data_IF_365822507258
#
_entry.id   IF_365822507258
#
_cell.length_a   1.000
_cell.length_b   1.000
_cell.length_c   1.000
_cell.angle_alpha   90.00
_cell.angle_beta   90.00
_cell.angle_gamma   90.00
#
_symmetry.space_group_name_H-M   'P 1'
#
loop_
_entity.id
_entity.type
_entity.pdbx_description
1 polymer ?
#
# COMPACT_ATOMS: atom_id res chain seq x y z
N UNK A 1 11.20 -5.31 -40.42
CA UNK A 1 10.15 -5.31 -41.59
C UNK A 1 9.24 -5.85 -42.08
N UNK A 2 8.13 -6.20 -40.87
CA UNK A 2 6.81 -6.70 -41.31
C UNK A 2 5.70 -5.03 -40.59
N UNK A 3 6.44 -4.31 -40.57
CA UNK A 3 5.66 -2.88 -40.25
C UNK A 3 5.79 -2.33 -41.52
N UNK A 4 6.69 -2.23 -42.12
CA UNK A 4 7.50 -1.49 -43.38
C UNK A 4 6.67 -1.94 -44.68
N UNK A 5 6.54 -3.35 -44.52
CA UNK A 5 5.75 -3.76 -45.88
C UNK A 5 4.72 -3.77 -46.09
N UNK A 6 3.64 -3.58 -44.39
CA UNK A 6 2.36 -3.43 -44.17
C UNK A 6 2.43 -1.71 -44.62
N UNK A 7 2.93 -0.69 -44.73
CA UNK A 7 2.96 0.60 -44.89
C UNK A 7 3.10 0.92 -46.64
N UNK A 8 3.78 0.20 -46.90
CA UNK A 8 3.89 -0.17 -48.69
C UNK A 8 2.51 -0.62 -49.28
N UNK A 9 2.46 -1.71 -48.42
CA UNK A 9 0.99 -2.32 -49.08
C UNK A 9 -0.38 -1.39 -48.98
N UNK A 10 -0.63 -0.98 -47.16
CA UNK A 10 -1.57 0.02 -47.37
C UNK A 10 -1.31 1.22 -48.50
N UNK A 11 0.08 2.13 -49.02
CA UNK A 11 0.00 2.83 -49.60
C UNK A 11 -0.03 2.61 -51.00
N UNK A 12 -0.08 1.16 -51.37
CA UNK A 12 -0.28 0.33 -52.71
C UNK A 12 -2.01 0.51 -53.08
N UNK A 13 -2.26 0.10 -51.77
CA UNK A 13 -3.85 0.20 -51.61
C UNK A 13 -4.36 1.47 -51.86
N UNK A 14 -3.88 2.35 -51.26
CA UNK A 14 -4.27 3.90 -51.12
C UNK A 14 -4.23 4.42 -53.24
N UNK A 15 -3.71 4.10 -53.60
CA UNK A 15 -3.64 4.70 -54.92
C UNK A 15 -4.32 3.54 -55.45
N UNK A 16 -4.99 2.10 -55.46
CA UNK A 16 -5.67 1.81 -56.07
C UNK A 16 -7.18 1.77 -55.70
N UNK A 17 -7.34 1.84 -54.52
CA UNK A 17 -9.16 2.24 -54.01
C UNK A 17 -8.84 2.48 -52.53
N UNK A 18 -8.97 4.14 -52.81
CA UNK A 18 -8.98 5.10 -51.45
C UNK A 18 -9.77 4.49 -50.53
N UNK A 19 -10.81 3.98 -50.68
CA UNK A 19 -11.64 3.63 -49.30
C UNK A 19 -11.62 1.93 -49.02
N UNK A 20 -11.24 1.19 -49.63
CA UNK A 20 -10.55 0.03 -49.29
C UNK A 20 -9.48 0.23 -48.46
N UNK A 21 -8.48 1.19 -48.92
CA UNK A 21 -7.80 1.26 -47.66
C UNK A 21 -7.46 1.96 -46.75
N UNK A 22 -8.19 3.14 -46.75
CA UNK A 22 -8.94 3.79 -45.52
C UNK A 22 -9.38 2.76 -44.84
N UNK A 23 -10.10 1.96 -44.92
CA UNK A 23 -10.50 0.71 -44.43
C UNK A 23 -10.17 -0.42 -43.71
N UNK A 24 -8.81 -0.53 -44.49
CA UNK A 24 -7.82 -1.81 -44.17
C UNK A 24 -7.04 -0.88 -43.10
N UNK A 25 -7.08 0.54 -42.99
CA UNK A 25 -5.82 1.07 -42.41
C UNK A 25 -6.72 1.52 -40.87
N UNK A 26 -8.42 1.74 -40.89
CA UNK A 26 -9.17 1.70 -40.19
C UNK A 26 -9.09 0.34 -39.02
N UNK A 27 -9.47 -0.85 -39.75
CA UNK A 27 -9.37 -2.33 -39.29
C UNK A 27 -7.96 -2.32 -38.65
N UNK A 28 -6.96 -2.24 -39.21
CA UNK A 28 -5.60 -1.78 -38.78
C UNK A 28 -5.48 -1.22 -37.61
N UNK A 29 -5.87 -0.38 -37.40
CA UNK A 29 -6.04 0.39 -36.09
C UNK A 29 -6.61 0.10 -35.02
N UNK A 30 -8.05 -0.44 -35.42
CA UNK A 30 -9.24 -1.15 -34.91
C UNK A 30 -8.68 -2.21 -34.13
N UNK A 31 -7.81 -3.01 -34.94
CA UNK A 31 -7.04 -4.41 -33.94
C UNK A 31 -6.27 -3.92 -33.06
N UNK A 32 -6.08 -3.12 -32.75
CA UNK A 32 -5.32 -2.78 -31.27
C UNK A 32 -6.00 -2.82 -30.51
N UNK A 33 -7.59 -2.02 -30.50
CA UNK A 33 -8.28 -1.92 -29.88
C UNK A 33 -9.19 -3.24 -29.15
N UNK A 34 -9.57 -4.28 -30.21
CA UNK A 34 -10.07 -4.99 -30.03
C UNK A 34 -9.72 -5.93 -29.71
N UNK A 35 -8.51 -6.46 -29.92
CA UNK A 35 -7.89 -7.40 -28.99
C UNK A 35 -7.73 -6.83 -27.66
N UNK A 36 -7.78 -6.18 -26.83
CA UNK A 36 -7.88 -5.40 -25.64
C UNK A 36 -9.00 -5.60 -24.98
N UNK A 37 -10.78 -5.00 -26.10
CA UNK A 37 -11.60 -5.39 -25.69
C UNK A 37 -12.10 -7.28 -25.81
N UNK A 38 -11.78 -7.39 -26.52
CA UNK A 38 -11.61 -9.48 -26.71
C UNK A 38 -10.87 -9.72 -25.22
N UNK A 39 -10.06 -9.53 -24.82
CA UNK A 39 -9.23 -9.98 -23.30
C UNK A 39 -10.11 -9.60 -22.47
N UNK A 40 -10.44 -8.19 -21.98
CA UNK A 40 -11.81 -8.00 -21.34
C UNK A 40 -12.86 -8.23 -20.94
N UNK A 41 -13.58 -8.79 -22.15
CA UNK A 41 -14.67 -9.35 -22.62
C UNK A 41 -14.69 -10.99 -22.12
N UNK A 42 -13.50 -11.76 -22.20
CA UNK A 42 -13.42 -12.86 -21.95
C UNK A 42 -13.36 -12.89 -20.49
N UNK A 43 -12.95 -11.92 -19.53
CA UNK A 43 -13.03 -12.03 -17.80
C UNK A 43 -14.32 -11.34 -18.06
N UNK A 44 -15.50 -10.63 -18.57
CA UNK A 44 -16.50 -10.28 -17.97
C UNK A 44 -17.62 -11.73 -18.49
N UNK A 45 -17.61 -12.36 -19.30
CA UNK A 45 -18.00 -13.42 -19.61
C UNK A 45 -17.54 -14.46 -18.85
N UNK A 46 -16.53 -14.73 -18.27
CA UNK A 46 -16.12 -15.60 -17.02
C UNK A 46 -16.73 -15.51 -16.01
N UNK A 47 -17.15 -14.15 -15.38
CA UNK A 47 -17.26 -13.85 -13.69
C UNK A 47 -18.85 -13.60 -14.08
N UNK A 48 -19.36 -13.19 -15.17
CA UNK A 48 -20.96 -13.04 -16.04
C UNK A 48 -21.17 -12.93 -16.48
N UNK A 49 -22.57 -13.70 -17.21
CA UNK A 49 -23.58 -13.47 -18.50
C UNK A 49 -24.32 -12.51 -18.72
N UNK A 50 -24.83 -12.01 -17.15
CA UNK A 50 -25.74 -10.91 -17.36
C UNK A 50 -25.67 -9.72 -17.72
N UNK A 51 -24.63 -8.95 -17.64
CA UNK A 51 -23.57 -7.63 -18.40
C UNK A 51 -23.71 -8.14 -20.27
N UNK A 52 -23.69 -8.82 -20.62
CA UNK A 52 -22.88 -9.60 -21.80
C UNK A 52 -24.22 -9.69 -22.96
N UNK A 53 -25.27 -10.28 -21.98
CA UNK A 53 -26.60 -10.55 -22.38
C UNK A 53 -27.50 -8.79 -22.96
N UNK A 54 -27.67 -8.19 -21.89
CA UNK A 54 -28.57 -7.25 -21.22
C UNK A 54 -27.73 -5.95 -22.36
N UNK A 55 -26.22 -5.98 -22.95
CA UNK A 55 -25.88 -4.91 -23.37
C UNK A 55 -25.65 -5.67 -25.24
N UNK A 56 -25.66 -6.89 -25.17
CA UNK A 56 -26.03 -7.60 -26.27
C UNK A 56 -27.56 -7.56 -27.13
N UNK A 57 -28.81 -7.24 -25.72
CA UNK A 57 -30.20 -6.82 -26.26
C UNK A 57 -30.14 -5.52 -26.41
N UNK A 58 -29.41 -4.78 -25.93
CA UNK A 58 -29.53 -3.05 -26.27
C UNK A 58 -29.09 -2.74 -27.44
N UNK A 59 -27.84 -3.62 -27.86
CA UNK A 59 -27.48 -3.15 -29.41
C UNK A 59 -28.58 -3.62 -30.76
N UNK A 60 -29.31 -4.77 -29.90
CA UNK A 60 -29.67 -5.44 -31.16
C UNK A 60 -31.03 -4.74 -30.96
N UNK A 61 -31.61 -3.81 -30.16
CA UNK A 61 -32.97 -3.27 -29.54
C UNK A 61 -32.43 -1.84 -30.68
N UNK A 62 -31.50 -1.35 -30.53
CA UNK A 62 -31.00 -0.42 -31.17
C UNK A 62 -31.02 -0.73 -33.23
N UNK A 63 -30.60 -1.81 -32.71
CA UNK A 63 -30.59 -2.42 -34.41
C UNK A 63 -32.22 -2.25 -35.33
N UNK A 64 -33.11 -3.21 -33.91
CA UNK A 64 -34.01 -3.72 -35.09
C UNK A 64 -35.38 -2.06 -34.72
N UNK A 65 -34.74 -1.19 -33.83
CA UNK A 65 -35.72 -0.21 -33.68
C UNK A 65 -36.04 0.54 -34.97
N UNK A 66 -37.51 0.45 -35.26
CA UNK A 66 -38.64 0.98 -36.32
C UNK A 66 -38.18 2.95 -36.69
N UNK A 67 -37.35 3.17 -35.75
CA UNK A 67 -37.04 4.72 -35.95
C UNK A 67 -35.93 4.81 -37.17
N UNK A 68 -35.87 5.95 -37.97
CA UNK A 68 -34.87 6.43 -39.04
C UNK A 68 -33.96 7.24 -38.80
N UNK A 69 -33.56 8.12 -39.73
CA UNK A 69 -32.60 9.45 -39.89
C UNK A 69 -31.87 9.53 -37.90
N UNK A 70 -31.76 10.95 -37.57
CA UNK A 70 -31.11 11.41 -36.14
C UNK A 70 -31.23 10.25 -35.35
N UNK A 71 -32.66 9.87 -34.88
CA UNK A 71 -33.23 9.32 -33.74
C UNK A 71 -32.82 7.56 -33.85
N UNK A 72 -32.19 6.99 -35.08
CA UNK A 72 -31.76 5.95 -35.44
C UNK A 72 -30.65 5.67 -35.25
N UNK A 73 -29.60 7.08 -35.48
CA UNK A 73 -28.13 7.08 -35.43
C UNK A 73 -27.68 7.24 -33.47
N UNK A 74 -28.71 7.98 -33.23
CA UNK A 74 -28.59 8.41 -31.43
C UNK A 74 -28.94 6.58 -31.11
N UNK A 75 -30.02 6.13 -30.97
CA UNK A 75 -30.23 4.70 -30.47
C UNK A 75 -28.73 3.52 -31.24
N UNK A 76 -28.19 3.66 -31.48
CA UNK A 76 -26.85 2.92 -32.77
C UNK A 76 -25.98 3.40 -31.99
N UNK A 77 -25.20 4.61 -32.07
CA UNK A 77 -24.43 5.30 -30.85
C UNK A 77 -24.50 4.70 -29.48
N UNK A 78 -25.81 4.76 -28.27
CA UNK A 78 -25.87 4.33 -27.60
C UNK A 78 -25.81 2.70 -26.52
N UNK A 79 -26.81 2.03 -28.18
CA UNK A 79 -26.11 0.49 -28.05
C UNK A 79 -24.98 0.27 -28.23
N UNK A 80 -24.08 1.02 -29.11
CA UNK A 80 -22.57 0.79 -29.26
C UNK A 80 -21.65 1.28 -28.17
N UNK A 81 -22.12 2.10 -27.54
CA UNK A 81 -21.73 2.53 -26.14
C UNK A 81 -22.01 1.38 -24.90
N UNK A 82 -23.10 1.13 -24.71
CA UNK A 82 -23.38 -0.03 -24.32
C UNK A 82 -22.58 -1.03 -24.01
N UNK A 83 -22.60 -1.97 -25.90
CA UNK A 83 -20.85 -2.80 -25.55
C UNK A 83 -19.83 -2.16 -25.51
N UNK A 84 -19.48 -1.45 -25.90
CA UNK A 84 -18.10 -0.65 -25.39
C UNK A 84 -17.66 -0.44 -23.73
N UNK A 85 -19.04 -0.10 -22.90
CA UNK A 85 -18.85 0.18 -21.58
C UNK A 85 -18.81 -0.98 -21.17
N UNK A 86 -19.34 -2.36 -21.27
CA UNK A 86 -19.76 -3.68 -20.84
C UNK A 86 -18.67 -4.39 -20.33
N UNK A 87 -17.30 -4.05 -20.45
CA UNK A 87 -15.79 -4.89 -19.88
C UNK A 87 -15.08 -3.80 -18.79
N UNK A 88 -15.51 -2.29 -19.02
CA UNK A 88 -14.67 -2.01 -18.22
C UNK A 88 -15.86 -1.20 -16.67
N UNK A 89 -16.93 -0.79 -17.69
CA UNK A 89 -17.95 -0.38 -16.37
C UNK A 89 -19.14 -1.54 -16.81
N UNK A 90 -18.96 -2.71 -16.07
CA UNK A 90 -20.70 -3.31 -16.18
C UNK A 90 -21.76 -2.69 -16.22
N UNK A 91 -21.72 -1.73 -14.74
CA UNK A 91 -22.98 -1.62 -13.74
C UNK A 91 -23.90 -0.61 -15.18
N UNK A 92 -22.53 0.85 -15.71
CA UNK A 92 -23.08 1.62 -16.21
C UNK A 92 -23.68 0.89 -17.73
N UNK A 93 -23.12 0.11 -18.30
CA UNK A 93 -22.92 -0.82 -19.71
C UNK A 93 -24.60 -0.74 -19.19
N UNK A 94 -25.20 -1.29 -18.30
CA UNK A 94 -26.50 -1.92 -17.92
C UNK A 94 -27.11 -1.31 -18.12
N UNK A 95 -27.09 0.03 -17.37
CA UNK A 95 -27.94 1.06 -17.38
C UNK A 95 -27.92 1.79 -18.95
N UNK A 96 -26.81 1.74 -19.42
CA UNK A 96 -27.35 2.81 -21.42
C UNK A 96 -27.95 1.32 -21.63
N UNK A 97 -27.89 0.24 -21.62
CA UNK A 97 -28.49 -0.99 -22.21
C UNK A 97 -30.32 -1.08 -22.20
N UNK A 98 -30.66 -0.73 -21.11
CA UNK A 98 -31.92 -0.71 -20.61
C UNK A 98 -32.82 0.48 -21.21
N UNK A 99 -32.03 1.67 -21.02
CA UNK A 99 -32.23 3.14 -21.76
C UNK A 99 -32.50 2.79 -22.87
N UNK A 100 -31.67 2.08 -23.36
CA UNK A 100 -31.77 1.84 -25.11
C UNK A 100 -32.51 1.00 -25.82
N UNK A 101 -32.82 -0.09 -25.08
CA UNK A 101 -34.43 -0.77 -25.20
C UNK A 101 -35.18 -0.15 -24.97
N UNK A 102 -35.75 0.62 -23.53
CA UNK A 102 -36.79 1.65 -23.44
C UNK A 102 -37.26 2.43 -24.60
N UNK A 103 -35.87 3.41 -25.51
CA UNK A 103 -36.08 3.94 -26.18
C UNK A 103 -36.35 3.58 -27.44
N UNK A 104 -35.96 2.34 -27.60
CA UNK A 104 -36.17 1.84 -28.96
C UNK A 104 -37.29 1.08 -29.39
N UNK A 105 -38.00 0.99 -28.42
CA UNK A 105 -39.78 0.91 -28.48
C UNK A 105 -40.49 1.14 -28.85
N UNK A 106 -41.56 1.54 -30.31
CA UNK A 106 -42.31 2.18 -30.64
C UNK A 106 -44.10 2.44 -29.90
N UNK A 107 -44.17 2.75 -28.76
CA UNK A 107 -45.35 2.44 -28.32
C UNK A 107 -45.99 4.21 -28.16
N UNK A 108 -47.66 4.13 -28.13
CA UNK A 108 -48.33 4.85 -27.89
C UNK A 108 -48.33 5.44 -26.56
N UNK A 109 -47.54 5.07 -25.90
CA UNK A 109 -47.82 5.24 -24.02
C UNK A 109 -46.16 5.56 -23.99
N UNK A 110 -45.37 6.23 -24.40
CA UNK A 110 -43.80 6.25 -24.72
C UNK A 110 -43.34 6.89 -23.64
N UNK A 111 -43.79 7.99 -23.37
CA UNK A 111 -43.62 8.97 -21.74
C UNK A 111 -43.93 7.28 -20.56
N UNK A 112 -44.54 6.90 -20.34
CA UNK A 112 -44.33 5.87 -19.32
C UNK A 112 -43.35 5.01 -19.32
N UNK A 113 -43.09 4.55 -20.62
CA UNK A 113 -42.62 3.37 -21.36
C UNK A 113 -40.77 4.05 -20.76
N UNK A 114 -40.68 5.27 -20.87
CA UNK A 114 -39.26 5.66 -20.21
C UNK A 114 -38.84 5.95 -18.95
N UNK A 115 -40.49 6.61 -18.28
CA UNK A 115 -40.26 6.52 -17.09
C UNK A 115 -40.09 5.54 -16.55
N UNK A 116 -40.50 3.70 -16.63
CA UNK A 116 -40.22 2.40 -16.39
C UNK A 116 -38.66 2.21 -16.91
N UNK A 117 -38.41 2.59 -18.06
CA UNK A 117 -36.79 1.78 -18.33
C UNK A 117 -35.69 2.95 -17.74
N UNK A 118 -35.89 4.19 -17.43
CA UNK A 118 -35.54 4.84 -16.11
C UNK A 118 -35.04 4.03 -14.96
N UNK A 119 -36.38 3.82 -14.37
CA UNK A 119 -36.50 3.11 -12.56
C UNK A 119 -35.94 2.07 -13.01
N UNK A 120 -35.95 0.68 -13.93
CA UNK A 120 -35.29 -0.19 -14.48
C UNK A 120 -33.54 -0.41 -14.18
N UNK A 121 -33.41 0.92 -15.30
CA UNK A 121 -31.88 1.23 -15.27
C UNK A 121 -31.15 1.36 -14.36
N UNK A 122 -31.79 2.06 -13.20
CA UNK A 122 -31.26 2.32 -11.95
C UNK A 122 -31.38 0.97 -11.23
N UNK A 123 -32.62 0.40 -10.92
CA UNK A 123 -32.06 -0.91 -10.73
C UNK A 123 -31.40 -2.06 -11.26
N UNK A 124 -31.01 -1.81 -12.41
CA UNK A 124 -29.95 -2.66 -13.24
C UNK A 124 -28.86 -2.40 -12.79
N UNK A 125 -28.45 -0.93 -12.26
CA UNK A 125 -26.95 -0.15 -11.79
C UNK A 125 -26.59 -0.85 -10.77
N UNK A 126 -27.81 -0.57 -9.99
CA UNK A 126 -27.41 -0.83 -8.44
C UNK A 126 -26.85 -2.56 -8.14
N UNK A 127 -27.78 -3.01 -9.01
CA UNK A 127 -27.62 -4.65 -8.47
C UNK A 127 -26.16 -5.15 -8.78
N UNK A 128 -25.66 -6.01 -8.11
CA UNK A 128 -24.00 -6.43 -7.76
C UNK A 128 -23.68 -6.66 -9.41
N UNK A 129 -22.57 -6.48 -9.77
CA UNK A 129 -22.06 -7.14 -11.01
C UNK A 129 -20.38 -7.49 -11.09
N UNK A 130 -19.79 -7.63 -12.07
CA UNK A 130 -18.89 -8.10 -11.80
C UNK A 130 -18.29 -6.98 -12.05
N UNK A 131 -16.30 -6.42 -11.66
CA UNK A 131 -16.26 -5.06 -11.77
C UNK A 131 -14.96 -5.93 -10.76
N UNK A 132 -14.66 -4.55 -10.04
CA UNK A 132 -13.02 -4.02 -9.81
C UNK A 132 -12.98 -4.09 -8.45
N UNK A 133 -12.23 -5.10 -7.76
CA UNK A 133 -12.39 -4.62 -5.87
C UNK A 133 -10.99 -4.36 -5.99
N UNK A 134 -10.44 -3.52 -5.54
CA UNK A 134 -9.59 -2.26 -5.13
C UNK A 134 -8.59 -2.19 -4.05
N UNK A 135 -7.51 -2.97 -3.40
CA UNK A 135 -6.77 -2.59 -2.65
C UNK A 135 -5.23 -2.60 -2.52
N UNK A 136 -4.64 -2.31 -1.04
CA UNK A 136 -2.91 -2.15 -1.12
C UNK A 136 -3.00 -3.33 -0.52
N UNK A 137 -1.91 -3.98 -1.67
CA UNK A 137 -1.49 -5.51 -1.34
C UNK A 137 0.07 -5.54 -1.27
N UNK A 138 0.97 -6.30 0.14
CA UNK A 138 1.93 -6.52 -0.20
C UNK A 138 2.49 -7.47 -0.75
N UNK A 139 1.93 -8.52 -1.57
CA UNK A 139 2.01 -8.95 -2.59
C UNK A 139 1.42 -8.68 -3.66
N UNK A 140 2.37 -8.61 -4.49
CA UNK A 140 2.04 -8.19 -6.28
C UNK A 140 1.09 -9.97 -6.38
N UNK A 141 -0.41 -10.01 -6.81
CA UNK A 141 -0.80 -10.81 -7.10
C UNK A 141 -0.72 -11.55 -8.32
N UNK A 142 -0.24 -12.72 -8.29
CA UNK A 142 -0.19 -13.52 -9.33
C UNK A 142 -1.06 -13.60 -10.46
N UNK A 143 -0.93 -13.62 -11.62
CA UNK A 143 -1.63 -13.81 -12.64
C UNK A 143 -2.41 -12.85 -13.17
N UNK A 144 -3.33 -12.31 -13.79
CA UNK A 144 -4.40 -11.66 -14.31
C UNK A 144 -4.58 -10.13 -13.42
N UNK A 145 -3.98 -9.13 -13.28
CA UNK A 145 -3.98 -8.27 -12.39
C UNK A 145 -4.10 -6.66 -13.07
N UNK A 146 -5.04 -5.87 -12.00
CA UNK A 146 -5.18 -4.70 -12.63
C UNK A 146 -4.90 -3.64 -11.46
N UNK A 147 -4.39 -1.92 -12.16
CA UNK A 147 -3.78 -1.59 -11.48
C UNK A 147 -4.78 -0.19 -11.57
N UNK A 148 -4.66 1.03 -10.48
CA UNK A 148 -5.16 2.08 -10.56
C UNK A 148 -3.91 2.53 -10.16
N UNK A 149 -3.29 3.43 -11.06
CA UNK A 149 -2.07 4.19 -10.70
C UNK A 149 -2.40 5.62 -9.98
N UNK A 150 -4.00 6.07 -10.15
CA UNK A 150 -4.40 7.30 -9.31
C UNK A 150 -4.43 7.28 -7.94
N UNK A 151 -4.47 5.95 -7.54
CA UNK A 151 -4.82 5.44 -6.34
C UNK A 151 -4.27 5.06 -5.53
N UNK A 152 -2.79 4.41 -6.40
CA UNK A 152 -2.21 3.21 -6.03
C UNK A 152 -2.71 2.10 -5.52
N UNK A 153 -3.44 1.42 -6.03
CA UNK A 153 -4.42 0.32 -6.46
C UNK A 153 -4.22 -0.99 -6.44
N UNK A 154 -3.80 -1.94 -6.40
CA UNK A 154 -4.22 -3.34 -6.78
C UNK A 154 -5.60 -3.70 -7.04
N UNK A 155 -6.05 -4.49 -8.16
CA UNK A 155 -7.35 -5.05 -8.23
C UNK A 155 -7.55 -5.79 -8.76
N UNK A 156 -8.67 -6.46 -8.29
CA UNK A 156 -9.04 -7.85 -9.00
C UNK A 156 -10.46 -7.41 -9.54
N UNK A 157 -10.71 -8.48 -10.63
CA UNK A 157 -11.37 -8.71 -11.13
C UNK A 157 -13.01 -9.35 -11.21
N UNK A 158 -13.58 -8.90 -10.20
CA UNK A 158 -14.72 -9.78 -9.18
C UNK A 158 -16.23 -9.69 -9.50
N UNK A 159 -17.12 -10.68 -8.95
CA UNK A 159 -18.49 -9.95 -8.73
C UNK A 159 -18.56 -9.51 -7.51
N UNK A 160 -19.11 -8.42 -7.15
CA UNK A 160 -19.43 -6.86 -6.18
C UNK A 160 -18.78 -5.97 -6.67
N UNK A 161 -17.71 -5.97 -7.44
CA UNK A 161 -16.62 -5.21 -7.45
C UNK A 161 -17.24 -3.35 -8.08
N UNK A 162 -16.45 -2.52 -8.05
CA UNK A 162 -16.93 -1.45 -8.90
C UNK A 162 -16.25 -0.99 -10.35
N UNK A 163 -17.52 0.09 -11.27
CA UNK A 163 -16.65 0.41 -12.16
C UNK A 163 -14.89 0.80 -11.99
N UNK A 164 -14.19 1.01 -13.01
CA UNK A 164 -12.98 2.03 -12.82
C UNK A 164 -13.34 2.56 -14.43
N UNK A 165 -12.72 4.25 -14.18
CA UNK A 165 -12.66 5.18 -15.26
C UNK A 165 -10.84 4.64 -16.12
N UNK A 166 -10.02 4.45 -15.16
CA UNK A 166 -8.60 4.06 -15.63
C UNK A 166 -7.91 3.29 -14.66
N UNK A 167 -7.54 2.63 -15.28
CA UNK A 167 -6.61 1.57 -15.26
C UNK A 167 -5.57 0.99 -16.10
N UNK A 168 -4.57 0.37 -15.57
CA UNK A 168 -3.18 -0.37 -16.18
C UNK A 168 -4.25 -1.65 -15.95
N UNK A 169 -3.70 -2.80 -17.12
CA UNK A 169 -3.81 -4.71 -16.53
C UNK A 169 -3.06 -5.29 -17.12
N UNK A 170 -3.07 -6.28 -16.72
CA UNK A 170 -1.65 -7.00 -17.07
C UNK A 170 -2.53 -8.74 -16.90
N UNK A 171 -2.78 -8.86 -18.33
CA UNK A 171 -3.55 -10.22 -18.56
C UNK A 171 -2.56 -10.92 -19.46
N UNK A 172 -2.44 -12.24 -18.55
CA UNK A 172 -1.34 -13.34 -18.85
C UNK A 172 0.42 -12.26 -19.77
N UNK A 173 1.14 -12.12 -21.12
CA UNK A 173 1.74 -11.90 -21.18
C UNK A 173 1.55 -10.33 -22.07
N UNK A 174 0.29 -9.78 -22.19
CA UNK A 174 -0.41 -8.88 -22.42
C UNK A 174 -0.45 -7.57 -21.69
N UNK A 175 -0.05 -6.41 -21.45
CA UNK A 175 -0.29 -4.87 -21.16
C UNK A 175 -1.02 -4.13 -21.81
N UNK A 176 -2.09 -3.72 -21.26
CA UNK A 176 -3.08 -3.03 -21.56
C UNK A 176 -3.55 -1.68 -20.91
N UNK A 177 -3.35 -0.46 -21.27
CA UNK A 177 -3.93 0.99 -20.29
C UNK A 177 -5.49 1.14 -20.90
N UNK A 178 -6.61 1.40 -19.67
CA UNK A 178 -7.48 1.83 -20.30
C UNK A 178 -8.02 3.16 -19.79
N UNK A 179 -8.20 4.19 -20.85
CA UNK A 179 -8.84 5.53 -19.83
C UNK A 179 -10.17 5.67 -20.82
N UNK A 180 -11.13 6.26 -19.22
CA UNK A 180 -12.91 5.70 -19.51
C UNK A 180 -13.00 4.26 -19.58
N UNK A 181 -13.36 4.41 -21.31
CA UNK A 181 -13.52 3.25 -21.67
C UNK A 181 -12.37 2.95 -22.60
N UNK A 182 -11.71 3.70 -23.49
CA UNK A 182 -10.86 3.48 -24.37
C UNK A 182 -9.43 2.82 -23.97
N UNK A 183 -9.83 1.67 -24.51
CA UNK A 183 -8.53 0.73 -23.68
C UNK A 183 -7.40 0.16 -25.29
N UNK A 184 -6.39 0.44 -24.93
CA UNK A 184 -5.16 -0.16 -25.97
C UNK A 184 -4.33 -0.74 -25.39
N UNK A 185 -3.63 -1.46 -25.85
CA UNK A 185 -2.37 -2.28 -25.73
C UNK A 185 -1.26 -1.73 -25.87
N UNK A 186 -0.28 -1.67 -24.91
CA UNK A 186 0.64 -1.19 -24.75
C UNK A 186 2.24 -2.15 -24.41
N UNK A 187 3.21 -1.59 -24.55
CA UNK A 187 4.24 -2.48 -24.32
C UNK A 187 4.71 -2.41 -22.85
N UNK A 188 5.85 -3.34 -22.47
CA UNK A 188 5.69 -3.30 -20.91
C UNK A 188 6.52 -2.00 -20.65
N UNK A 189 7.55 -1.54 -21.23
CA UNK A 189 7.71 -0.53 -20.64
C UNK A 189 7.37 0.78 -20.57
N UNK A 190 6.10 1.01 -21.07
CA UNK A 190 5.01 1.77 -21.03
C UNK A 190 4.21 1.83 -19.80
N UNK A 191 3.91 0.38 -19.84
CA UNK A 191 3.02 -0.07 -18.63
C UNK A 191 3.35 0.43 -17.51
N UNK A 192 4.71 0.09 -17.27
CA UNK A 192 5.83 0.18 -15.96
C UNK A 192 5.75 1.39 -15.86
N UNK A 193 6.45 2.16 -16.77
CA UNK A 193 6.22 3.76 -16.60
C UNK A 193 5.35 4.08 -16.21
N UNK A 194 3.71 3.63 -16.51
CA UNK A 194 2.21 4.21 -16.15
C UNK A 194 1.90 3.93 -14.93
N UNK A 195 1.95 2.44 -14.76
CA UNK A 195 1.97 1.95 -13.24
C UNK A 195 2.32 2.90 -12.21
N UNK A 196 3.77 2.68 -12.66
CA UNK A 196 4.88 3.37 -11.28
C UNK A 196 5.55 2.30 -10.40
N UNK A 197 5.99 2.55 -9.29
CA UNK A 197 6.80 1.68 -8.65
C UNK A 197 6.15 1.02 -7.81
N UNK A 198 6.45 0.15 -7.34
CA UNK A 198 5.78 -0.79 -6.23
C UNK A 198 5.30 -0.20 -5.19
N UNK A 199 5.71 0.29 -4.18
CA UNK A 199 5.69 0.99 -2.96
C UNK A 199 4.58 2.10 -3.12
N UNK A 200 4.12 2.20 -3.99
CA UNK A 200 2.83 3.40 -4.22
C UNK A 200 1.45 2.41 -3.50
N UNK A 201 1.87 0.51 -4.06
CA UNK A 201 0.90 -0.33 -4.41
C UNK A 201 0.96 -1.15 -2.72
N UNK A 202 1.92 -0.97 -1.90
CA UNK A 202 2.00 -1.50 -0.79
C UNK A 202 1.18 -0.94 0.41
N UNK A 203 0.52 -1.45 1.58
CA UNK A 203 0.31 -0.98 2.49
C UNK A 203 0.99 -0.10 3.64
N UNK A 204 0.22 1.02 4.12
CA UNK A 204 0.86 1.92 5.16
C UNK A 204 0.87 1.08 6.30
N UNK A 205 2.19 0.61 7.04
CA UNK A 205 2.45 -0.32 8.55
C UNK A 205 1.49 0.14 9.48
N UNK A 206 1.06 -0.61 10.34
CA UNK A 206 0.99 -0.06 11.61
C UNK A 206 1.69 0.09 12.68
N UNK A 207 1.65 0.77 13.71
CA UNK A 207 2.68 -0.10 15.02
C UNK A 207 3.15 -0.86 15.41
N UNK A 208 2.12 -2.16 15.51
CA UNK A 208 1.84 -3.30 15.98
C UNK A 208 2.95 -4.34 15.03
N UNK A 209 3.20 -3.90 13.71
CA UNK A 209 3.90 -4.32 12.95
C UNK A 209 5.15 -4.05 13.04
N UNK A 210 5.98 -3.05 13.61
CA UNK A 210 7.08 -2.88 14.24
C UNK A 210 7.43 -3.62 15.25
N UNK A 211 8.34 -5.21 14.94
CA UNK A 211 8.43 -5.75 16.10
C UNK A 211 10.19 -5.94 15.97
N UNK A 212 10.12 -6.21 17.78
CA UNK A 212 12.16 -6.57 17.73
C UNK A 212 12.64 -5.59 16.99
N UNK A 213 14.15 -6.42 16.14
CA UNK A 213 14.99 -5.29 16.06
C UNK A 213 14.93 -4.88 14.67
N UNK A 214 14.78 -4.14 14.04
CA UNK A 214 14.38 -3.14 12.52
C UNK A 214 15.77 -2.43 12.61
N UNK A 215 16.24 -3.03 11.25
CA UNK A 215 17.41 -2.04 10.63
C UNK A 215 16.70 -1.05 10.05
N UNK A 216 17.35 0.37 10.42
CA UNK A 216 16.97 1.49 9.80
C UNK A 216 17.92 2.15 8.95
N UNK A 217 17.72 2.28 7.47
CA UNK A 217 18.70 2.78 6.42
C UNK A 217 18.12 4.04 5.89
N UNK A 218 18.88 5.04 6.84
CA UNK A 218 18.54 6.60 6.24
C UNK A 218 18.83 7.52 7.18
N UNK A 219 18.83 8.28 6.99
CA UNK A 219 18.91 9.97 7.97
C UNK A 219 18.45 9.50 9.72
N UNK A 220 19.28 9.73 10.43
CA UNK A 220 19.24 9.20 11.97
C UNK A 220 17.37 10.15 12.61
N UNK A 221 17.75 11.40 11.98
CA UNK A 221 16.46 12.21 12.05
C UNK A 221 15.18 11.46 11.31
N UNK A 222 15.44 10.98 10.38
CA UNK A 222 14.29 10.52 9.91
C UNK A 222 14.01 9.25 10.75
N UNK A 223 14.64 8.61 11.44
CA UNK A 223 14.17 7.49 12.38
C UNK A 223 13.16 7.79 13.52
N UNK A 224 13.81 9.27 13.59
CA UNK A 224 13.37 9.73 15.13
C UNK A 224 11.71 10.40 14.41
N UNK A 225 11.89 10.47 13.43
CA UNK A 225 10.18 11.16 13.26
C UNK A 225 9.28 10.28 12.94
N UNK A 226 9.84 9.19 12.13
CA UNK A 226 8.93 7.44 11.85
C UNK A 226 8.67 6.72 13.49
N UNK A 227 9.38 7.09 14.39
CA UNK A 227 9.20 6.69 15.12
C UNK A 227 7.91 7.74 16.58
N UNK A 228 7.99 8.97 16.57
CA UNK A 228 7.60 9.72 17.01
C UNK A 228 5.84 9.32 16.14
N UNK A 229 5.81 9.64 14.75
CA UNK A 229 4.39 9.25 14.32
C UNK A 229 3.87 8.07 14.54
N UNK A 230 4.56 6.87 14.38
CA UNK A 230 3.92 5.94 15.06
C UNK A 230 3.61 5.69 16.32
N UNK A 231 4.61 5.89 17.14
CA UNK A 231 4.14 5.71 18.33
C UNK A 231 4.15 6.76 19.68
N UNK A 232 4.20 7.90 18.90
CA UNK A 232 4.36 9.08 19.72
C UNK A 232 5.34 9.62 20.59
N UNK A 233 5.78 8.72 21.43
CA UNK A 233 7.13 8.85 21.75
C UNK A 233 8.21 7.34 21.71
N UNK A 234 9.28 7.98 22.17
CA UNK A 234 10.70 6.77 22.11
C UNK A 234 11.46 7.33 22.42
N UNK A 235 12.92 6.62 22.66
CA UNK A 235 13.88 7.28 23.24
C UNK A 235 15.18 6.55 22.21
N UNK A 236 16.16 7.67 22.26
CA UNK A 236 17.39 7.73 21.44
C UNK A 236 18.71 7.50 22.16
N UNK A 237 19.41 6.75 21.85
CA UNK A 237 21.32 6.20 22.92
C UNK A 237 22.15 6.17 21.19
N UNK A 238 23.47 6.44 22.05
CA UNK A 238 24.23 6.31 21.15
C UNK A 238 24.45 7.82 20.53
N UNK A 239 25.25 7.91 19.48
CA UNK A 239 25.34 9.11 18.71
C UNK A 239 24.09 9.73 17.78
N UNK A 240 22.69 9.32 17.96
CA UNK A 240 21.74 9.84 17.31
C UNK A 240 21.49 10.96 18.06
N UNK A 241 20.81 12.13 17.81
CA UNK A 241 20.58 13.71 18.23
C UNK A 241 19.44 13.78 18.70
N UNK A 242 19.24 13.64 19.94
CA UNK A 242 17.93 13.80 20.45
C UNK A 242 17.77 14.43 21.81
N UNK A 243 16.75 15.52 22.25
CA UNK A 243 16.87 16.28 23.46
C UNK A 243 17.23 15.69 24.54
N UNK A 244 17.82 16.22 25.21
CA UNK A 244 18.28 15.49 26.61
C UNK A 244 17.28 15.59 27.69
N UNK A 245 16.73 14.72 28.42
CA UNK A 245 15.98 14.22 29.42
C UNK A 245 16.71 13.21 30.85
N UNK A 246 15.77 13.18 31.42
CA UNK A 246 16.32 12.25 32.60
C UNK A 246 15.05 11.68 32.70
N UNK A 247 15.07 10.00 32.09
CA UNK A 247 14.10 9.31 31.38
C UNK A 247 13.00 8.95 32.27
N UNK A 248 13.65 8.03 33.13
CA UNK A 248 12.86 6.83 34.06
C UNK A 248 13.25 7.02 35.45
N UNK A 249 12.56 6.33 36.23
CA UNK A 249 12.88 6.05 37.94
C UNK A 249 12.91 5.07 38.48
N UNK A 250 13.52 4.00 38.73
CA UNK A 250 13.25 2.71 39.19
C UNK A 250 12.12 2.85 40.30
N UNK A 251 11.91 3.72 41.15
CA UNK A 251 10.98 3.70 41.91
C UNK A 251 9.55 3.96 41.36
N UNK A 252 9.47 4.22 40.09
CA UNK A 252 7.91 4.43 39.49
C UNK A 252 7.98 3.01 38.45
N UNK A 253 9.01 2.60 38.36
CA UNK A 253 8.91 0.98 37.26
C UNK A 253 8.72 -0.12 37.99
N UNK A 254 8.27 -1.18 37.64
CA UNK A 254 8.04 -2.77 38.40
C UNK A 254 9.22 -2.78 38.81
N UNK A 255 9.65 -3.76 39.97
CA UNK A 255 11.27 -4.55 40.45
C UNK A 255 11.53 -5.57 39.25
N UNK A 256 10.57 -5.76 38.81
CA UNK A 256 10.72 -6.77 37.93
C UNK A 256 11.14 -6.40 36.62
N UNK A 257 10.65 -5.02 36.25
CA UNK A 257 11.26 -4.81 34.81
C UNK A 257 12.66 -3.89 35.29
N UNK A 258 12.53 -3.39 36.11
CA UNK A 258 13.85 -2.18 37.13
C UNK A 258 15.03 -3.47 36.76
N UNK A 259 14.91 -4.61 37.48
CA UNK A 259 16.21 -5.69 37.41
C UNK A 259 16.33 -6.37 35.98
N UNK A 260 15.35 -6.45 35.31
CA UNK A 260 15.73 -7.32 34.30
C UNK A 260 16.98 -6.33 33.17
N UNK A 261 16.20 -5.01 33.00
CA UNK A 261 17.31 -3.67 32.68
C UNK A 261 18.61 -4.00 33.23
N UNK A 262 18.45 -3.30 34.84
CA UNK A 262 19.91 -3.22 35.28
C UNK A 262 20.62 -4.53 35.05
N UNK A 263 20.30 -5.49 35.01
CA UNK A 263 21.16 -6.72 34.84
C UNK A 263 21.76 -6.73 33.45
N UNK A 264 20.54 -6.42 32.44
CA UNK A 264 21.18 -6.86 31.14
C UNK A 264 21.70 -5.05 30.42
N UNK A 265 21.49 -3.96 31.38
CA UNK A 265 22.35 -2.82 30.71
C UNK A 265 24.11 -2.85 31.61
N UNK A 266 23.80 -3.09 33.05
CA UNK A 266 24.94 -3.31 34.03
C UNK A 266 25.65 -4.17 33.66
N UNK A 267 25.38 -5.00 33.50
CA UNK A 267 25.93 -6.49 33.47
C UNK A 267 26.08 -7.73 34.73
N UNK A 268 25.14 -6.96 35.91
CA UNK A 268 24.79 -7.33 37.15
C UNK A 268 24.83 -9.09 37.54
N UNK A 269 25.59 -9.36 38.61
CA UNK A 269 26.09 -11.12 38.87
C UNK A 269 24.74 -11.40 39.28
N UNK A 270 24.44 -12.81 39.28
CA UNK A 270 23.12 -13.43 40.32
C UNK A 270 22.74 -12.94 41.30
N UNK A 271 23.91 -12.99 41.63
CA UNK A 271 23.76 -12.47 43.22
C UNK A 271 23.89 -10.74 43.65
N UNK A 272 23.75 -9.66 42.69
CA UNK A 272 23.79 -8.48 42.30
C UNK A 272 22.29 -8.34 42.13
N UNK A 273 21.76 -9.33 41.31
CA UNK A 273 20.46 -9.04 40.68
C UNK A 273 19.33 -9.38 41.64
N UNK A 274 19.60 -10.31 42.74
CA UNK A 274 19.24 -10.77 44.05
C UNK A 274 19.12 -9.87 44.46
N UNK A 275 20.24 -9.07 45.34
CA UNK A 275 19.81 -8.06 46.33
C UNK A 275 19.24 -6.98 45.71
N UNK A 276 19.63 -6.15 44.47
CA UNK A 276 18.73 -5.08 43.51
C UNK A 276 17.36 -5.23 43.88
N UNK A 277 16.37 -6.69 43.41
CA UNK A 277 15.37 -7.12 43.52
C UNK A 277 14.78 -7.00 44.77
N UNK A 278 15.37 -7.57 46.22
CA UNK A 278 14.74 -6.87 47.29
C UNK A 278 15.49 -6.16 47.73
N UNK A 279 16.36 -4.89 47.52
CA UNK A 279 15.87 -3.22 47.92
C UNK A 279 14.81 -2.69 46.89
N UNK A 280 14.64 -3.15 45.73
CA UNK A 280 13.72 -2.19 44.71
C UNK A 280 11.89 -2.99 45.58
N UNK A 281 11.93 -4.67 45.31
CA UNK A 281 10.15 -4.45 46.47
C UNK A 281 10.58 -3.80 48.00
N UNK A 282 11.38 -4.03 48.27
CA UNK A 282 10.95 -2.83 49.60
C UNK A 282 10.81 -1.70 49.25
N UNK A 283 11.31 -0.98 48.28
CA UNK A 283 10.86 0.46 47.79
C UNK A 283 11.67 1.61 48.74
N UNK A 284 12.69 1.24 49.27
CA UNK A 284 13.43 2.63 50.57
C UNK A 284 14.32 2.69 50.01
N UNK A 285 14.95 4.06 49.48
CA UNK A 285 16.01 4.32 48.84
C UNK A 285 16.92 4.63 49.72
N UNK A 286 16.83 4.74 50.90
CA UNK A 286 17.76 4.89 52.10
C UNK A 286 18.33 3.64 52.62
N UNK A 287 17.37 2.61 52.95
CA UNK A 287 18.46 1.48 52.61
C UNK A 287 18.81 0.66 51.42
N UNK A 288 18.96 1.43 50.32
CA UNK A 288 19.56 0.89 49.24
C UNK A 288 20.83 1.73 49.15
N UNK A 289 20.88 3.30 49.41
CA UNK A 289 21.44 4.47 49.91
C UNK A 289 22.72 3.82 50.80
N UNK A 290 22.21 2.93 52.26
CA UNK A 290 23.44 2.19 53.13
C UNK A 290 24.08 1.06 52.95
N UNK A 291 23.23 0.47 52.09
CA UNK A 291 23.80 -0.56 51.31
C UNK A 291 24.99 -0.11 50.36
N UNK A 292 24.68 0.80 49.85
CA UNK A 292 25.94 1.26 48.65
C UNK A 292 27.73 1.75 49.55
N UNK A 293 27.29 1.77 50.75
CA UNK A 293 28.48 2.34 51.45
C UNK A 293 29.18 0.98 51.59
N UNK A 294 28.53 -0.27 51.85
CA UNK A 294 29.25 -1.42 51.51
C UNK A 294 29.17 -1.90 50.38
N UNK A 295 28.81 -1.94 49.51
CA UNK A 295 29.01 -2.30 47.91
C UNK A 295 28.87 -1.29 46.98
N UNK A 296 30.42 -0.27 46.94
CA UNK A 296 30.07 0.54 46.40
C UNK A 296 29.67 0.57 44.35
N UNK A 297 29.63 -0.68 43.89
CA UNK A 297 28.76 -0.92 42.22
C UNK A 297 26.91 -0.78 42.69
N UNK A 298 26.76 -0.35 43.73
CA UNK A 298 25.02 0.05 43.90
C UNK A 298 25.04 1.26 43.43
N UNK A 299 25.96 2.54 44.04
CA UNK A 299 25.97 4.25 43.71
C UNK A 299 25.42 4.30 42.09
N UNK A 300 25.64 3.77 41.08
CA UNK A 300 25.00 3.86 39.95
C UNK A 300 23.61 3.99 40.00
N UNK A 301 23.12 2.69 40.05
CA UNK A 301 21.80 2.10 40.05
C UNK A 301 21.08 3.52 41.54
N UNK A 302 21.71 4.17 42.08
CA UNK A 302 20.74 5.02 43.23
C UNK A 302 20.51 6.33 42.55
N UNK A 303 21.41 6.39 41.49
CA UNK A 303 21.41 8.34 40.55
C UNK A 303 19.97 7.87 39.67
N UNK A 304 19.89 6.12 39.12
CA UNK A 304 18.30 5.90 38.41
C UNK A 304 17.13 5.73 39.41
N UNK A 305 17.53 6.37 40.71
CA UNK A 305 16.39 5.28 42.05
C UNK A 305 14.63 6.60 42.09
N UNK A 306 15.37 7.64 41.92
CA UNK A 306 14.43 8.98 42.17
C UNK A 306 14.58 9.67 40.77
N UNK A 307 13.43 10.01 39.92
CA UNK A 307 13.45 9.47 38.36
C UNK A 307 12.30 10.29 37.75
N UNK A 308 12.76 9.83 36.26
CA UNK A 308 11.76 9.93 35.40
C UNK A 308 10.83 11.63 35.32
N UNK A 309 10.95 12.42 33.96
CA UNK A 309 10.41 13.38 33.49
C UNK A 309 9.73 12.83 32.29
N UNK A 310 8.72 12.41 31.78
CA UNK A 310 8.06 12.14 30.45
C UNK A 310 8.28 13.12 29.74
N UNK A 311 8.97 12.92 28.95
CA UNK A 311 9.90 13.65 27.91
C UNK A 311 8.73 14.01 26.66
N UNK A 312 8.68 15.22 26.00
CA UNK A 312 7.47 15.24 24.62
C UNK A 312 8.01 14.59 23.32
N UNK A 313 7.40 13.78 22.96
CA UNK A 313 8.01 13.49 21.76
C UNK A 313 9.46 12.04 22.10
N UNK A 314 10.46 12.08 21.04
CA UNK A 314 11.32 11.15 21.05
C UNK A 314 12.56 11.82 22.09
N UNK A 315 13.30 11.46 23.36
CA UNK A 315 14.31 12.14 24.16
C UNK A 315 15.71 11.10 24.40
N UNK A 316 16.61 11.16 24.53
CA UNK A 316 17.57 11.11 25.00
C UNK A 316 18.34 10.97 26.42
N UNK A 317 18.64 9.80 27.05
CA UNK A 317 19.67 9.74 28.21
C UNK A 317 19.99 11.10 28.47
N UNK A 318 19.84 12.35 29.47
CA UNK A 318 21.10 12.84 29.88
C UNK A 318 22.15 12.06 30.56
N UNK A 319 22.12 10.69 31.37
CA UNK A 319 23.29 10.19 32.08
C UNK A 319 23.99 9.74 31.07
N UNK A 320 25.24 9.79 31.15
CA UNK A 320 26.92 9.29 30.57
C UNK A 320 26.46 7.98 30.45
N UNK A 321 27.11 7.15 29.34
CA UNK A 321 27.08 5.77 29.53
C UNK A 321 26.48 4.56 29.67
N UNK A 322 26.71 3.63 30.02
CA UNK A 322 26.01 2.61 30.60
C UNK A 322 24.79 3.24 31.74
N UNK A 323 24.97 3.95 32.26
CA UNK A 323 23.78 4.78 32.68
C UNK A 323 22.67 5.06 32.00
N UNK A 324 23.32 5.91 30.89
CA UNK A 324 22.51 6.47 29.90
C UNK A 324 21.46 5.33 29.29
N UNK A 325 22.15 4.42 29.06
CA UNK A 325 22.10 3.14 28.12
C UNK A 325 20.92 2.28 29.24
N UNK A 326 20.91 2.43 30.75
CA UNK A 326 20.00 2.05 31.70
C UNK A 326 18.64 2.94 31.95
N UNK A 327 18.94 3.75 31.58
CA UNK A 327 17.85 4.70 31.99
C UNK A 327 16.67 4.67 30.87
N UNK A 328 17.96 4.97 29.28
CA UNK A 328 16.87 4.56 28.06
C UNK A 328 16.00 3.81 28.05
N UNK A 329 16.52 2.21 28.78
CA UNK A 329 16.17 0.65 28.64
C UNK A 329 15.13 0.60 29.40
N UNK A 330 15.24 1.18 30.74
CA UNK A 330 14.00 1.51 31.78
C UNK A 330 12.63 2.15 31.18
N UNK A 331 12.85 3.16 30.78
CA UNK A 331 12.00 3.59 30.25
C UNK A 331 11.21 3.16 28.77
N UNK A 332 12.41 2.72 27.98
CA UNK A 332 11.64 2.01 26.94
C UNK A 332 10.89 1.36 27.01
N UNK A 333 11.21 0.20 28.15
CA UNK A 333 10.70 -0.96 28.28
C UNK A 333 9.43 -0.69 29.58
N UNK A 334 9.46 0.57 30.33
CA UNK A 334 8.46 0.90 31.54
C UNK A 334 7.37 1.34 30.66
N UNK A 335 7.07 2.12 29.28
CA UNK A 335 6.36 2.67 28.85
C UNK A 335 5.80 1.83 27.57
N UNK A 336 6.57 0.75 27.22
CA UNK A 336 6.30 0.04 25.90
C UNK A 336 6.94 0.68 24.51
N UNK A 337 7.60 1.68 24.77
CA UNK A 337 8.10 3.05 23.49
C UNK A 337 9.15 2.40 23.18
N UNK A 338 9.59 2.31 21.28
CA UNK A 338 10.41 2.08 20.55
C UNK A 338 12.09 2.85 21.16
N UNK A 339 12.89 1.79 21.26
CA UNK A 339 14.62 2.73 21.63
C UNK A 339 15.33 2.78 19.78
N UNK A 340 15.57 4.04 18.89
CA UNK A 340 16.23 4.37 18.31
C UNK A 340 17.91 4.33 18.31
N UNK A 341 19.05 3.93 17.80
CA UNK A 341 20.23 3.72 18.32
C UNK A 341 20.98 3.13 16.86
N UNK A 342 22.44 3.70 16.86
CA UNK A 342 23.33 3.35 16.27
C UNK A 342 24.33 2.28 16.47
N UNK A 343 24.06 2.24 17.85
CA UNK A 343 25.16 0.76 19.00
C UNK A 343 24.26 -0.09 18.65
N UNK A 344 24.59 -1.50 18.18
CA UNK A 344 24.45 -2.62 17.66
C UNK A 344 24.73 -3.57 19.23
N UNK A 345 25.49 -3.31 20.14
CA UNK A 345 25.00 -3.66 21.92
C UNK A 345 23.98 -3.05 22.46
N UNK A 346 23.47 -1.93 22.32
CA UNK A 346 22.24 -1.38 22.45
C UNK A 346 21.22 -1.72 21.99
N UNK A 347 21.14 -2.03 20.65
CA UNK A 347 20.17 -2.91 20.16
C UNK A 347 19.97 -4.19 20.67
N UNK A 348 21.31 -5.14 20.57
CA UNK A 348 20.62 -6.33 20.64
C UNK A 348 20.04 -6.38 22.38
N UNK A 349 20.92 -5.61 23.65
CA UNK A 349 19.87 -5.81 24.54
C UNK A 349 18.70 -5.24 24.73
N UNK A 350 18.17 -3.85 24.09
CA UNK A 350 16.96 -3.77 24.04
C UNK A 350 15.93 -4.73 23.22
N UNK A 351 16.74 -5.85 22.16
CA UNK A 351 15.98 -6.52 21.67
C UNK A 351 15.56 -8.02 22.32
N UNK A 352 16.23 -7.93 23.83
CA UNK A 352 16.91 -8.90 24.02
C UNK A 352 15.52 -8.84 25.06
N UNK A 353 15.44 -7.73 25.79
CA UNK A 353 13.94 -6.83 26.32
C UNK A 353 12.92 -7.40 25.99
N UNK A 354 12.72 -7.57 24.66
CA UNK A 354 11.30 -7.22 24.08
C UNK A 354 10.90 -5.96 23.73
N UNK A 355 12.05 -4.88 23.63
CA UNK A 355 11.87 -3.44 23.24
C UNK A 355 11.39 -3.27 21.49
N UNK A 356 10.86 -2.79 20.97
CA UNK A 356 11.24 -2.52 19.53
C UNK A 356 11.97 -1.63 19.15
N UNK A 357 13.05 -1.84 18.45
CA UNK A 357 14.55 -1.48 17.88
C UNK A 357 14.71 -0.75 16.71
N UNK A 358 14.59 0.28 15.98
CA UNK A 358 15.39 0.67 15.37
C UNK A 358 16.53 1.17 15.15
N UNK A 359 17.34 0.20 14.36
CA UNK A 359 18.61 -0.05 14.29
C UNK A 359 19.10 0.84 13.41
N UNK A 360 19.85 2.15 13.64
CA UNK A 360 20.44 2.51 12.46
C UNK A 360 21.39 2.14 11.78
N UNK A 361 21.42 1.45 10.23
CA UNK A 361 22.08 0.62 10.06
C UNK A 361 22.68 0.92 8.20
N UNK A 362 23.88 0.63 7.63
CA UNK A 362 24.20 1.39 6.61
C UNK A 362 23.26 0.37 5.13
N UNK A 363 23.01 -1.21 5.41
CA UNK A 363 22.50 -1.84 4.76
C UNK A 363 21.14 -2.40 5.28
N UNK A 364 19.99 -2.88 4.66
CA UNK A 364 18.95 -3.34 4.95
C UNK A 364 19.09 -4.88 5.35
N UNK A 365 18.29 -5.46 6.35
CA UNK A 365 18.82 -6.67 7.02
C UNK A 365 17.48 -7.28 7.28
N UNK A 366 17.07 -8.33 7.06
CA UNK A 366 15.86 -8.97 8.17
C UNK A 366 14.68 -7.65 8.32
N UNK A 367 14.44 -7.64 9.44
CA UNK A 367 13.23 -6.58 9.84
C UNK A 367 13.99 -4.70 9.10
N UNK A 368 13.88 -4.38 8.24
CA UNK A 368 14.26 -3.13 7.67
C UNK A 368 12.94 -2.42 7.51
N UNK A 369 13.78 -0.80 7.81
CA UNK A 369 13.12 0.41 6.96
C UNK A 369 14.46 0.87 5.87
N UNK A 370 13.99 1.56 4.93
CA UNK A 370 14.88 1.98 4.08
C UNK A 370 13.88 3.06 3.13
N UNK A 371 14.69 4.27 3.46
CA UNK A 371 14.08 5.36 2.89
C UNK A 371 14.80 6.57 1.81
N UNK A 372 14.18 6.39 0.59
CA UNK A 372 13.97 6.95 -0.58
C UNK A 372 14.97 8.02 -0.79
N UNK A 373 15.54 8.90 -1.53
CA UNK A 373 15.54 7.86 -2.80
C UNK A 373 16.42 7.54 -3.27
N UNK A 374 16.16 5.69 -3.33
CA UNK A 374 16.93 4.21 -3.77
C UNK A 374 16.00 3.46 -4.48
N UNK A 375 17.45 2.69 -5.22
CA UNK A 375 16.41 1.13 -5.39
C UNK A 375 17.26 0.10 -4.45
N UNK A 376 16.49 -1.04 -4.39
CA UNK A 376 16.63 -2.29 -3.50
C UNK A 376 16.04 -3.27 -4.29
N UNK A 377 17.01 -4.38 -3.53
CA UNK A 377 16.25 -6.07 -4.60
C UNK A 377 15.66 -6.15 -3.04
N UNK A 378 14.39 -6.63 -3.62
CA UNK A 378 13.37 -7.46 -2.65
C UNK A 378 12.90 -8.44 -3.21
N UNK A 379 12.96 -9.43 -2.51
CA UNK A 379 12.22 -10.95 -3.04
C UNK A 379 12.53 -10.98 -4.66
N UNK A 380 13.69 -11.00 -4.82
CA UNK A 380 14.47 -11.03 -6.47
C UNK A 380 13.41 -10.24 -7.26
N UNK A 381 13.14 -8.58 -7.25
CA UNK A 381 12.63 -7.94 -7.85
C UNK A 381 13.42 -6.68 -7.57
N UNK A 382 13.52 -6.01 -8.57
CA UNK A 382 14.33 -4.29 -7.93
C UNK A 382 12.90 -3.52 -7.58
N UNK A 383 13.05 -2.86 -6.44
CA UNK A 383 12.45 -1.63 -6.11
C UNK A 383 12.83 -0.52 -6.04
N UNK A 384 12.10 0.26 -6.65
CA UNK A 384 12.07 1.84 -6.41
C UNK A 384 11.62 2.29 -5.80
N UNK A 385 12.46 3.20 -4.53
CA UNK A 385 11.70 3.90 -3.22
C UNK A 385 12.19 5.80 -3.20
N UNK A 386 10.69 6.28 -3.71
CA UNK A 386 10.45 7.44 -4.37
C UNK A 386 11.10 8.68 -3.10
N UNK A 387 11.62 9.75 -3.26
CA UNK A 387 11.94 10.80 -2.41
C UNK A 387 10.92 11.04 -1.24
N UNK A 388 10.82 11.06 -0.30
CA UNK A 388 10.12 11.32 0.93
C UNK A 388 9.24 10.48 0.79
N UNK A 389 9.15 9.16 0.55
CA UNK A 389 8.88 7.86 0.96
C UNK A 389 9.63 6.41 1.74
N UNK A 390 9.45 5.60 2.58
CA UNK A 390 10.04 4.63 3.02
C UNK A 390 9.67 3.26 2.39
N UNK A 391 10.23 2.24 2.26
CA UNK A 391 10.11 1.01 2.47
C UNK A 391 9.96 0.31 3.56
N UNK A 392 9.25 -0.81 4.16
CA UNK A 392 9.75 -1.54 5.14
C UNK A 392 9.10 -2.69 4.70
N UNK A 393 10.69 -4.10 5.26
CA UNK A 393 9.92 -5.04 5.06
C UNK A 393 9.99 -5.70 6.62
N UNK A 394 8.64 -6.01 7.00
CA UNK A 394 8.26 -6.28 8.67
C UNK A 394 7.62 -7.54 8.58
N UNK A 395 8.28 -8.56 9.23
CA UNK A 395 7.84 -10.30 9.49
C UNK A 395 7.02 -10.58 8.45
N UNK A 396 8.30 -10.35 7.64
CA UNK A 396 8.47 -10.86 5.77
C UNK A 396 7.08 -10.12 5.07
N UNK A 397 6.72 -9.06 5.58
CA UNK A 397 5.51 -8.85 4.64
C UNK A 397 6.35 -7.19 4.18
N UNK A 398 6.17 -6.48 3.00
CA UNK A 398 6.47 -5.52 2.34
C UNK A 398 4.82 -4.19 2.96
N UNK A 399 5.51 -3.00 3.60
CA UNK A 399 5.22 -1.84 3.31
C UNK A 399 5.51 -0.51 2.97
N UNK A 400 5.08 0.19 2.74
CA UNK A 400 5.14 1.70 1.96
C UNK A 400 4.48 2.54 2.40
N UNK A 401 5.04 4.14 2.70
CA UNK A 401 4.65 5.31 3.29
C UNK A 401 5.16 6.30 3.04
N UNK A 402 4.21 7.55 2.69
CA UNK A 402 5.05 8.76 2.96
C UNK A 402 5.78 9.45 4.48
N UNK A 403 6.52 10.24 4.33
CA UNK A 403 7.77 10.63 5.61
C UNK A 403 7.53 11.49 6.22
#
# INVERSE_FOLDING_TARGET
MRRAALFVALAALLLISPPLAVLAAVLYAARYYIYAYSALWRQLVKCELYTPALSALGAAGALLSPYSGAAKALLLAMGAVAVYLAPTMPRLSRAVSVLTLGMAVETPAKPLVLVLAVAVAYLAYRRSACGFICQRTAAAPDGDVYYDARLGLVCLFAKGGRDLHSFFVKLGGSYIRCFYSICRKVNEEAFRRGVGTLDRYLPEPAAADFKGLIHFVGPPEVALKLVERYFGAGVAYGAVDAPPARLASLSSASPEVAVAVLETALGLTPEQTALVKDLLSRRSREEAAAWSLRYPWLRPILELWNGGAEPRGVAKSALPGRLGLADALLYAKAKNVPLVTDSGEAAQMAAGLGITVFLIADRPRGNFVVVGPTSLEVGGRRAEVAAGRFLAQLGGELYADDL
#
